data_IF_764533817479
#
_entry.id   IF_764533817479
#
_cell.length_a   1.000
_cell.length_b   1.000
_cell.length_c   1.000
_cell.angle_alpha   90.00
_cell.angle_beta   90.00
_cell.angle_gamma   90.00
#
_symmetry.space_group_name_H-M   'P 1'
#
loop_
_entity.id
_entity.type
_entity.pdbx_description
1 polymer ?
#
# COMPACT_ATOMS: atom_id res chain seq x y z
N UNK A 1 -19.43 -12.39 17.92
CA UNK A 1 -18.89 -11.34 16.23
C UNK A 1 -18.57 -12.67 14.97
N UNK A 2 -18.33 -14.00 14.81
CA UNK A 2 -18.47 -14.22 13.66
C UNK A 2 -19.38 -15.39 13.21
N UNK A 3 -20.34 -15.40 13.81
CA UNK A 3 -21.91 -15.91 14.07
C UNK A 3 -22.63 -14.88 13.02
N UNK A 4 -22.58 -13.85 13.91
CA UNK A 4 -23.07 -12.29 13.43
C UNK A 4 -22.77 -12.10 11.99
N UNK A 5 -21.49 -12.07 11.80
CA UNK A 5 -21.08 -11.59 10.47
C UNK A 5 -21.82 -12.64 9.53
N UNK A 6 -21.50 -14.37 9.62
CA UNK A 6 -22.25 -15.23 8.86
C UNK A 6 -23.80 -14.98 8.47
N UNK A 7 -24.36 -14.71 9.99
CA UNK A 7 -26.06 -14.31 9.57
C UNK A 7 -26.13 -13.05 9.07
N UNK A 8 -25.53 -11.87 8.76
CA UNK A 8 -25.70 -10.94 8.09
C UNK A 8 -25.03 -11.11 6.54
N UNK A 9 -24.07 -11.79 6.79
CA UNK A 9 -23.69 -12.55 4.75
C UNK A 9 -25.04 -12.77 4.07
N UNK A 10 -25.94 -13.89 4.88
CA UNK A 10 -26.87 -15.15 4.52
C UNK A 10 -28.07 -13.90 4.39
N UNK A 11 -28.12 -13.12 5.34
CA UNK A 11 -29.36 -12.25 4.92
C UNK A 11 -28.98 -10.95 3.62
N UNK A 12 -28.08 -11.15 3.10
CA UNK A 12 -27.33 -9.71 2.31
C UNK A 12 -27.81 -10.64 0.89
N UNK A 13 -26.94 -11.81 1.06
CA UNK A 13 -27.51 -12.94 -0.08
C UNK A 13 -28.70 -12.93 -0.79
N UNK A 14 -29.78 -13.75 0.44
CA UNK A 14 -31.33 -13.60 0.14
C UNK A 14 -31.79 -12.11 -0.25
N UNK A 15 -31.78 -11.13 0.14
CA UNK A 15 -32.02 -10.09 -0.40
C UNK A 15 -31.61 -9.76 -1.50
N UNK A 16 -29.95 -10.11 -1.82
CA UNK A 16 -29.26 -9.84 -3.39
C UNK A 16 -30.13 -10.47 -4.17
N UNK A 17 -30.76 -12.00 -3.88
CA UNK A 17 -31.25 -12.73 -4.82
C UNK A 17 -32.72 -12.50 -5.13
N UNK A 18 -33.48 -11.01 -4.28
CA UNK A 18 -35.09 -11.19 -4.47
C UNK A 18 -35.06 -10.03 -5.52
N UNK A 19 -33.67 -8.55 -5.10
CA UNK A 19 -33.54 -7.67 -5.82
C UNK A 19 -33.34 -7.14 -7.36
N UNK A 20 -33.60 -6.37 -7.73
CA UNK A 20 -33.47 -6.42 -8.90
C UNK A 20 -32.22 -6.50 -9.59
N UNK A 21 -31.69 -6.85 -10.73
CA UNK A 21 -30.26 -6.69 -11.05
C UNK A 21 -30.02 -5.36 -11.29
N UNK A 22 -30.63 -4.36 -12.20
CA UNK A 22 -30.43 -2.89 -12.16
C UNK A 22 -30.04 -2.26 -10.44
N UNK A 23 -31.08 -2.79 -9.17
CA UNK A 23 -30.94 -2.01 -8.53
C UNK A 23 -29.29 -2.33 -7.61
N UNK A 24 -28.98 -3.80 -7.82
CA UNK A 24 -27.53 -4.47 -7.24
C UNK A 24 -26.36 -3.63 -8.22
N UNK A 25 -26.91 -3.54 -9.45
CA UNK A 25 -25.29 -2.61 -10.19
C UNK A 25 -25.04 -1.54 -9.45
N UNK A 26 -26.33 -0.84 -9.66
CA UNK A 26 -26.28 0.86 -9.11
C UNK A 26 -26.03 1.05 -8.00
N UNK A 27 -26.10 0.33 -6.98
CA UNK A 27 -25.53 0.18 -5.86
C UNK A 27 -23.65 0.10 -5.57
N UNK A 28 -23.72 -1.35 -6.24
CA UNK A 28 -22.24 -1.73 -6.00
C UNK A 28 -21.15 -0.48 -6.99
N UNK A 29 -22.01 0.15 -8.39
CA UNK A 29 -21.14 1.04 -8.97
C UNK A 29 -21.20 2.36 -8.24
N UNK A 30 -22.20 2.66 -7.19
CA UNK A 30 -21.85 3.86 -6.29
C UNK A 30 -21.07 3.51 -4.80
N UNK A 31 -20.99 2.37 -4.30
CA UNK A 31 -19.91 1.75 -3.33
C UNK A 31 -18.52 2.15 -4.21
N UNK A 32 -18.78 1.32 -5.27
CA UNK A 32 -17.07 1.56 -6.04
C UNK A 32 -16.73 2.90 -6.49
N UNK A 33 -17.13 3.37 -6.80
CA UNK A 33 -17.02 5.30 -6.40
C UNK A 33 -16.81 6.12 -5.74
N UNK A 34 -17.31 5.48 -4.61
CA UNK A 34 -17.14 5.77 -3.05
C UNK A 34 -15.54 5.41 -2.78
N UNK A 35 -15.49 4.16 -2.64
CA UNK A 35 -13.90 3.89 -2.57
C UNK A 35 -12.74 3.96 -3.18
N UNK A 36 -13.23 4.51 -4.71
CA UNK A 36 -12.51 4.99 -5.41
C UNK A 36 -11.90 6.39 -5.35
N UNK A 37 -12.76 7.10 -5.13
CA UNK A 37 -12.37 8.40 -4.63
C UNK A 37 -12.08 8.37 -3.08
N UNK A 38 -12.46 7.60 -2.36
CA UNK A 38 -11.11 7.90 -1.29
C UNK A 38 -9.71 7.08 -0.99
N UNK A 39 -9.23 6.52 -2.30
CA UNK A 39 -7.96 5.94 -2.45
C UNK A 39 -7.80 7.17 -3.31
N UNK A 40 -8.68 7.64 -4.18
CA UNK A 40 -7.74 8.75 -5.16
C UNK A 40 -7.45 10.15 -4.18
N UNK A 41 -8.21 10.27 -2.91
CA UNK A 41 -7.54 11.08 -1.94
C UNK A 41 -6.50 11.16 -1.49
N UNK A 42 -6.59 9.60 -0.64
CA UNK A 42 -4.90 9.14 0.04
C UNK A 42 -4.08 9.00 -0.93
N UNK A 43 -4.23 8.93 -2.45
CA UNK A 43 -2.86 8.83 -3.14
C UNK A 43 -2.64 10.56 -3.82
N UNK A 44 -3.54 11.22 -3.24
CA UNK A 44 -3.41 12.40 -3.58
C UNK A 44 -2.47 13.24 -2.59
N UNK A 45 -2.97 13.01 -1.34
CA UNK A 45 -2.50 13.82 -0.07
C UNK A 45 -1.05 12.58 -0.43
N UNK A 46 -0.48 11.41 -0.30
CA UNK A 46 1.04 10.96 0.12
C UNK A 46 1.76 10.73 -1.24
N UNK A 47 1.14 11.83 -2.11
CA UNK A 47 1.61 11.86 -3.77
C UNK A 47 3.03 12.54 -3.13
N UNK A 48 2.98 14.04 -2.34
CA UNK A 48 4.40 14.46 -2.00
C UNK A 48 5.46 13.71 -1.75
N UNK A 49 5.09 12.63 -0.41
CA UNK A 49 5.89 11.61 -0.42
C UNK A 49 6.35 10.70 -1.02
N UNK A 50 4.95 10.16 -1.77
CA UNK A 50 5.87 9.31 -2.95
C UNK A 50 6.76 9.66 -4.03
N UNK A 51 6.50 10.64 -4.44
CA UNK A 51 7.16 11.41 -5.40
C UNK A 51 8.75 11.72 -4.91
N UNK A 52 8.72 12.02 -3.55
CA UNK A 52 10.42 12.41 -3.07
C UNK A 52 10.55 10.67 -2.76
N UNK A 53 10.17 9.53 -2.51
CA UNK A 53 10.64 8.18 -2.49
C UNK A 53 11.49 7.75 -4.22
N UNK A 54 10.07 8.10 -5.11
CA UNK A 54 10.49 7.88 -6.50
C UNK A 54 11.86 8.63 -7.00
N UNK A 55 12.05 9.63 -6.12
CA UNK A 55 12.98 10.11 -7.13
C UNK A 55 14.84 10.18 -6.20
N UNK A 56 14.40 9.90 -5.36
CA UNK A 56 15.75 9.23 -4.02
C UNK A 56 16.04 7.98 -5.04
N UNK A 57 14.34 7.19 -5.26
CA UNK A 57 15.22 5.85 -5.88
C UNK A 57 15.62 5.77 -7.07
N UNK A 58 15.06 6.96 -7.99
CA UNK A 58 16.02 7.06 -9.03
C UNK A 58 17.01 7.42 -9.14
N UNK A 59 18.09 8.62 -8.31
CA UNK A 59 18.91 8.95 -8.01
C UNK A 59 20.25 8.23 -7.45
N UNK A 60 19.49 6.82 -6.57
CA UNK A 60 20.51 6.25 -6.15
C UNK A 60 20.91 4.88 -7.50
N UNK A 61 19.47 4.50 -8.50
CA UNK A 61 19.44 3.82 -9.52
C UNK A 61 20.50 4.85 -10.51
N UNK A 62 20.45 5.60 -10.57
CA UNK A 62 21.62 6.36 -11.51
C UNK A 62 22.86 6.69 -11.07
N UNK A 63 23.14 6.40 -9.83
CA UNK A 63 24.67 6.59 -9.59
C UNK A 63 25.31 4.89 -9.28
N UNK A 64 24.63 4.05 -10.16
CA UNK A 64 24.84 2.43 -10.54
C UNK A 64 24.60 1.68 -8.32
N UNK A 65 24.03 2.52 -7.86
CA UNK A 65 23.90 1.28 -6.75
C UNK A 65 23.01 0.69 -6.63
N UNK A 66 22.68 0.07 -5.89
CA UNK A 66 21.51 -0.83 -6.03
C UNK A 66 20.74 -0.44 -5.12
N UNK A 67 19.86 0.19 -4.98
CA UNK A 67 18.73 0.84 -4.18
C UNK A 67 17.77 0.73 -2.86
N UNK A 68 18.57 1.26 -2.12
CA UNK A 68 18.21 1.04 -0.67
C UNK A 68 17.90 2.33 0.03
N UNK A 69 16.08 2.14 0.34
CA UNK A 69 15.71 3.24 1.48
C UNK A 69 16.03 3.13 3.07
N UNK A 70 16.68 3.85 3.26
CA UNK A 70 16.91 4.01 5.05
C UNK A 70 15.55 5.25 5.51
N UNK A 71 15.41 5.23 6.75
CA UNK A 71 14.33 6.43 7.24
C UNK A 71 15.26 7.15 7.71
N UNK A 72 16.49 7.66 7.48
CA UNK A 72 17.54 8.59 8.02
C UNK A 72 17.09 9.80 6.41
N UNK A 73 17.15 9.00 5.01
CA UNK A 73 17.03 9.89 4.19
C UNK A 73 15.61 11.22 3.72
N UNK A 74 15.00 10.52 4.36
CA UNK A 74 13.49 11.33 4.80
C UNK A 74 13.16 11.47 6.17
N UNK A 75 14.09 12.87 6.83
CA UNK A 75 13.76 12.78 8.58
C UNK A 75 12.04 13.69 8.43
N UNK A 76 11.87 14.19 7.88
CA UNK A 76 10.60 14.86 7.45
C UNK A 76 9.15 13.65 7.64
N UNK A 77 9.51 12.72 7.27
CA UNK A 77 8.40 11.91 7.29
C UNK A 77 7.97 11.38 8.44
N UNK A 78 7.36 10.93 9.38
CA UNK A 78 6.64 10.74 10.77
C UNK A 78 6.36 9.60 10.40
N UNK A 79 6.41 8.48 11.57
CA UNK A 79 5.40 7.20 11.99
C UNK A 79 6.30 5.60 10.97
N UNK A 80 7.50 6.20 10.08
CA UNK A 80 8.81 5.07 9.84
C UNK A 80 9.45 4.45 11.04
N UNK A 81 8.76 3.02 11.09
CA UNK A 81 9.41 2.10 12.30
C UNK A 81 10.53 1.24 12.16
N UNK A 82 10.52 0.86 11.12
CA UNK A 82 11.55 0.23 10.72
C UNK A 82 13.07 0.86 9.32
N UNK A 83 13.24 -0.02 9.25
CA UNK A 83 14.54 0.50 7.99
C UNK A 83 15.40 1.94 8.79
N UNK A 84 16.26 1.74 10.02
CA UNK A 84 17.15 2.88 10.27
C UNK A 84 18.28 2.68 9.75
N UNK A 85 18.80 2.54 8.85
CA UNK A 85 19.85 1.45 8.60
C UNK A 85 20.17 0.86 7.32
N UNK A 86 21.41 0.30 6.13
CA UNK A 86 21.29 -0.71 5.06
C UNK A 86 21.30 -2.02 5.70
N UNK A 87 21.93 -2.53 6.83
CA UNK A 87 22.10 -3.43 7.67
C UNK A 87 21.06 -3.98 8.35
N UNK A 88 20.08 -3.30 8.64
CA UNK A 88 18.42 -3.51 9.27
C UNK A 88 17.79 -3.60 7.91
N UNK A 89 17.78 -3.12 6.71
CA UNK A 89 17.47 -3.57 5.58
C UNK A 89 17.83 -4.53 4.44
N UNK A 90 19.12 -4.84 4.37
CA UNK A 90 19.87 -5.49 3.81
C UNK A 90 19.83 -6.93 4.70
N UNK A 91 19.76 -6.57 5.81
CA UNK A 91 20.43 -8.32 6.68
C UNK A 91 22.08 -8.21 6.42
N UNK A 92 22.68 -8.90 7.73
CA UNK A 92 23.84 -8.94 7.32
C UNK A 92 24.56 -9.38 6.31
N UNK A 93 24.69 -8.68 5.29
CA UNK A 93 25.70 -9.09 4.19
C UNK A 93 27.00 -9.96 4.50
N UNK A 94 26.23 -11.38 4.29
CA UNK A 94 26.92 -12.78 3.91
C UNK A 94 28.02 -11.98 2.91
N UNK A 95 29.44 -11.69 3.45
CA UNK A 95 30.75 -11.21 2.50
C UNK A 95 31.02 -12.48 1.78
N UNK A 96 30.43 -12.40 0.74
CA UNK A 96 30.87 -13.52 -0.88
C UNK A 96 31.99 -13.18 -0.41
N UNK A 97 32.78 -13.79 -0.61
CA UNK A 97 34.34 -14.31 -0.55
C UNK A 97 35.13 -13.35 -1.76
N UNK A 98 35.49 -12.17 -1.37
CA UNK A 98 36.86 -11.75 -2.31
C UNK A 98 38.34 -12.99 -2.22
N UNK A 99 38.07 -13.48 -3.03
CA UNK A 99 38.83 -15.07 -3.42
C UNK A 99 39.31 -15.33 -4.75
N UNK A 100 40.28 -14.30 -5.39
CA UNK A 100 41.33 -14.70 -6.46
C UNK A 100 40.70 -14.43 -7.85
#
# INVERSE_FOLDING_TARGET
MLQTYRALVVLVVFLGSIASADLIWNTADSIMGVMAIVNLIAIALLSGVAFKLLRDYLDQRRAGLDPVFTRERMPEVTGIQCWEDELSVTGPIPVSGRRH
#
